data_IF_213114623472
#
_entry.id   IF_213114623472
#
_cell.length_a   1.000
_cell.length_b   1.000
_cell.length_c   1.000
_cell.angle_alpha   90.00
_cell.angle_beta   90.00
_cell.angle_gamma   90.00
#
_symmetry.space_group_name_H-M   'P 1'
#
loop_
_entity.id
_entity.type
_entity.pdbx_description
1 polymer ?
#
# COMPACT_ATOMS: atom_id res chain seq x y z
N UNK A 1 14.02 4.84 5.80
CA UNK A 1 14.26 3.61 4.93
C UNK A 1 13.21 3.58 3.78
N UNK A 2 13.56 2.90 2.62
CA UNK A 2 12.70 2.67 1.53
C UNK A 2 12.24 1.15 0.84
N UNK A 3 11.13 0.67 1.54
CA UNK A 3 11.18 -0.56 0.79
C UNK A 3 9.71 -0.61 -0.47
N UNK A 4 10.17 -1.27 -1.11
CA UNK A 4 9.23 -1.24 -3.22
C UNK A 4 9.21 -2.69 -2.83
N UNK A 5 8.03 -3.14 -3.52
CA UNK A 5 7.26 -4.46 -4.01
C UNK A 5 6.25 -4.38 -5.03
N UNK A 6 6.13 -5.23 -6.34
CA UNK A 6 5.23 -5.17 -6.89
C UNK A 6 4.58 -6.66 -6.96
N UNK A 7 3.21 -6.01 -7.00
CA UNK A 7 2.23 -7.38 -6.34
C UNK A 7 1.52 -7.53 -7.78
N UNK A 8 1.29 -8.42 -8.84
CA UNK A 8 1.15 -8.71 -9.43
C UNK A 8 -0.38 -9.61 -9.46
N UNK A 9 -1.54 -9.18 -10.02
CA UNK A 9 -2.98 -9.84 -10.28
C UNK A 9 -3.28 -9.97 -11.80
N UNK A 10 -4.48 -11.16 -11.67
CA UNK A 10 -5.07 -11.51 -12.54
C UNK A 10 -6.10 -10.98 -12.16
N UNK A 11 -6.79 -10.61 -13.32
CA UNK A 11 -8.39 -10.51 -14.18
C UNK A 11 -8.80 -10.58 -15.26
N UNK A 12 -9.91 -10.64 -15.77
CA UNK A 12 -10.55 -11.35 -16.67
C UNK A 12 -11.09 -9.75 -17.34
N UNK A 13 -11.34 -8.61 -16.12
CA UNK A 13 -11.70 -7.10 -16.34
C UNK A 13 -10.54 -6.48 -15.96
N UNK A 14 -10.60 -5.05 -16.16
CA UNK A 14 -9.90 -3.93 -15.50
C UNK A 14 -10.35 -3.62 -14.55
N UNK A 15 -11.79 -3.78 -13.94
CA UNK A 15 -12.44 -3.65 -13.15
C UNK A 15 -12.79 -4.68 -11.95
N UNK A 16 -12.55 -6.11 -12.26
CA UNK A 16 -12.98 -6.85 -11.93
C UNK A 16 -11.71 -7.48 -10.78
N UNK A 17 -12.98 -8.72 -9.82
CA UNK A 17 -12.30 -9.20 -8.97
C UNK A 17 -10.67 -9.74 -8.99
N UNK A 18 -9.57 -9.34 -8.57
CA UNK A 18 -7.94 -9.65 -8.45
C UNK A 18 -7.79 -10.70 -7.85
N UNK A 19 -7.41 -11.49 -8.26
CA UNK A 19 -6.40 -12.65 -8.18
C UNK A 19 -5.24 -12.62 -8.16
N UNK A 20 -4.29 -12.75 -7.01
CA UNK A 20 -3.16 -12.43 -6.91
C UNK A 20 -2.03 -13.72 -7.52
N UNK A 21 -1.12 -13.75 -8.56
CA UNK A 21 -0.12 -14.16 -9.38
C UNK A 21 0.63 -14.65 -8.38
N UNK A 22 1.18 -15.43 -7.61
CA UNK A 22 1.59 -15.72 -6.85
C UNK A 22 1.32 -15.43 -5.68
N UNK A 23 2.20 -14.59 -4.01
CA UNK A 23 2.13 -14.08 -3.04
C UNK A 23 2.18 -12.76 -3.16
N UNK A 24 1.07 -11.93 -2.85
CA UNK A 24 1.32 -10.87 -2.77
C UNK A 24 2.07 -10.14 -1.38
N UNK A 25 3.41 -9.04 -1.49
CA UNK A 25 4.04 -8.92 -0.58
C UNK A 25 3.71 -7.89 0.12
N UNK A 26 3.28 -6.62 -1.36
CA UNK A 26 2.96 -5.24 -0.36
C UNK A 26 1.22 -5.22 -0.26
N UNK A 27 0.76 -5.93 -0.49
CA UNK A 27 -0.60 -5.83 -0.47
C UNK A 27 -0.74 -6.95 1.60
N UNK A 28 0.33 -8.11 1.36
CA UNK A 28 0.18 -8.75 2.74
C UNK A 28 0.90 -7.71 3.76
N UNK A 29 1.61 -6.99 3.19
CA UNK A 29 2.22 -5.97 4.61
C UNK A 29 1.41 -4.64 4.98
N UNK A 30 0.71 -4.07 3.89
CA UNK A 30 -0.41 -3.36 3.80
C UNK A 30 -1.72 -3.84 5.01
N UNK A 31 -1.86 -4.62 4.34
CA UNK A 31 -2.78 -5.32 5.23
C UNK A 31 -2.95 -5.62 6.46
N UNK A 32 -1.78 -5.75 6.79
CA UNK A 32 -0.97 -5.80 8.23
C UNK A 32 -1.33 -4.99 9.11
N UNK A 33 -0.65 -3.61 8.10
CA UNK A 33 -0.64 -2.38 9.02
C UNK A 33 -2.20 -1.66 9.15
N UNK A 34 -2.95 -2.50 8.14
CA UNK A 34 -4.55 -2.08 8.52
C UNK A 34 -5.29 -2.81 9.78
N UNK A 35 -4.96 -4.09 9.87
CA UNK A 35 -5.74 -4.77 10.63
C UNK A 35 -4.94 -4.62 11.99
N UNK A 36 -3.78 -3.91 12.12
CA UNK A 36 -3.07 -4.24 13.60
C UNK A 36 -3.57 -3.15 14.30
N UNK A 37 -3.85 -3.46 15.81
CA UNK A 37 -4.06 -2.63 16.82
C UNK A 37 -3.02 -1.76 17.10
N UNK A 38 -1.86 -2.06 16.67
CA UNK A 38 -0.93 -1.32 17.04
C UNK A 38 -0.11 -0.48 16.53
N UNK A 39 -0.86 -0.22 14.84
CA UNK A 39 -0.68 0.61 13.96
C UNK A 39 -1.66 1.56 13.77
N UNK A 40 -1.50 3.11 14.10
CA UNK A 40 -2.87 3.52 14.07
C UNK A 40 -2.86 4.33 12.55
N UNK A 41 -3.43 4.64 12.06
CA UNK A 41 -3.59 5.31 10.33
C UNK A 41 -4.05 6.78 10.91
N UNK A 42 -3.17 7.43 10.48
CA UNK A 42 -3.07 8.54 10.34
C UNK A 42 -3.60 9.47 9.34
N UNK A 43 -3.46 9.51 8.23
CA UNK A 43 -4.29 10.04 7.32
C UNK A 43 -4.04 8.77 5.90
N UNK A 44 -5.19 9.20 4.89
CA UNK A 44 -5.65 8.18 3.59
C UNK A 44 -5.70 9.40 2.98
N UNK A 45 -4.99 9.24 1.62
CA UNK A 45 -5.42 10.21 0.26
C UNK A 45 -5.63 9.36 -0.64
N UNK A 46 -7.16 9.66 -1.53
CA UNK A 46 -6.70 8.84 -2.75
C UNK A 46 -5.84 9.48 -3.61
N UNK A 47 -5.02 8.69 -4.57
CA UNK A 47 -4.80 9.58 -6.44
C UNK A 47 -6.10 9.07 -6.80
N UNK A 48 -6.35 10.39 -7.59
CA UNK A 48 -7.42 10.82 -8.47
C UNK A 48 -6.95 11.40 -9.90
N UNK A 49 -6.90 10.38 -11.16
CA UNK A 49 -6.76 11.20 -12.19
C UNK A 49 -7.80 11.37 -13.07
N UNK A 50 -7.75 12.61 -13.21
CA UNK A 50 -8.81 13.02 -14.30
C UNK A 50 -8.89 13.18 -15.28
N UNK A 51 -9.25 12.57 -16.39
CA UNK A 51 -9.28 12.54 -17.81
C UNK A 51 -9.87 13.31 -18.84
N UNK A 52 -9.78 13.71 -20.01
CA UNK A 52 -9.60 14.35 -20.98
C UNK A 52 -11.35 14.29 -21.53
N UNK A 53 -12.25 13.24 -21.45
CA UNK A 53 -13.58 13.49 -21.74
C UNK A 53 -14.21 13.04 -20.36
N UNK A 54 -14.08 13.89 -19.45
CA UNK A 54 -14.97 14.15 -17.93
C UNK A 54 -15.51 12.64 -17.67
N UNK A 55 -14.58 11.47 -17.43
CA UNK A 55 -13.92 10.50 -16.93
C UNK A 55 -13.14 10.70 -15.54
N UNK A 56 -13.59 10.56 -14.15
CA UNK A 56 -12.80 10.32 -13.48
C UNK A 56 -12.39 8.95 -13.16
N UNK A 57 -10.81 8.48 -12.71
CA UNK A 57 -10.86 6.98 -12.61
C UNK A 57 -10.31 7.91 -10.72
N UNK A 58 -11.04 7.29 -10.07
CA UNK A 58 -10.67 8.54 -8.56
C UNK A 58 -10.15 6.83 -7.37
N UNK A 59 -9.53 6.05 -8.38
CA UNK A 59 -9.15 4.62 -7.72
C UNK A 59 -7.89 4.40 -8.27
N UNK A 60 -6.91 5.38 -8.60
CA UNK A 60 -5.63 5.16 -9.32
C UNK A 60 -3.98 4.47 -8.39
N UNK A 61 -4.58 4.76 -7.03
CA UNK A 61 -3.85 4.73 -6.36
C UNK A 61 -4.26 5.13 -4.89
N UNK A 62 -3.08 5.06 -3.76
CA UNK A 62 -3.67 5.98 -2.68
C UNK A 62 -2.38 6.06 -2.09
N UNK A 63 -1.96 7.36 -1.35
CA UNK A 63 -1.23 7.55 -0.05
C UNK A 63 -1.90 7.15 1.34
N UNK A 64 -0.73 6.15 2.09
CA UNK A 64 -1.60 6.04 4.02
C UNK A 64 -0.30 6.58 4.24
N UNK A 65 -0.51 7.05 6.07
CA UNK A 65 0.84 7.45 7.05
C UNK A 65 -0.27 6.83 8.29
N UNK A 66 0.82 5.49 8.74
CA UNK A 66 0.05 5.08 9.88
C UNK A 66 1.92 5.38 10.89
N UNK A 67 1.14 5.26 12.38
CA UNK A 67 2.21 5.44 13.06
C UNK A 67 2.22 4.39 14.60
N UNK A 68 2.74 3.82 15.21
CA UNK A 68 3.32 2.94 15.95
C UNK A 68 2.76 3.61 17.91
N UNK A 69 1.76 2.71 18.04
CA UNK A 69 1.26 2.87 19.61
C UNK A 69 2.05 4.30 20.18
N UNK A 70 1.31 5.32 19.67
CA UNK A 70 2.11 6.69 19.99
C UNK A 70 3.23 7.33 20.05
N UNK A 71 4.18 6.19 19.43
CA UNK A 71 5.65 6.45 19.26
C UNK A 71 6.13 7.30 17.85
N UNK A 72 7.31 7.74 17.77
CA UNK A 72 7.65 8.81 16.72
C UNK A 72 8.01 7.63 15.58
N UNK A 73 7.38 6.51 15.25
CA UNK A 73 7.98 5.42 14.48
C UNK A 73 6.50 4.90 13.75
N UNK A 74 6.86 5.98 12.15
CA UNK A 74 5.90 6.06 11.13
C UNK A 74 5.97 5.31 9.70
N UNK A 75 5.29 4.74 9.34
CA UNK A 75 5.37 4.37 7.82
C UNK A 75 4.13 4.92 7.10
N UNK A 76 4.94 5.37 6.31
CA UNK A 76 4.06 6.16 4.70
C UNK A 76 4.19 5.24 3.56
N UNK A 77 2.28 4.63 3.50
CA UNK A 77 2.30 3.55 2.50
C UNK A 77 2.06 4.40 1.01
N UNK A 78 2.47 4.18 0.09
CA UNK A 78 2.19 4.94 -1.25
C UNK A 78 2.21 3.28 -2.11
N UNK A 79 0.88 3.59 -2.83
CA UNK A 79 0.29 2.06 -3.53
C UNK A 79 -0.49 2.96 -5.08
N UNK A 80 0.93 2.76 -5.59
CA UNK A 80 0.32 3.58 -7.75
C UNK A 80 -0.04 1.61 -8.32
N UNK A 81 -1.36 1.75 -9.03
CA UNK A 81 -2.02 0.85 -9.91
C UNK A 81 -1.75 1.17 -11.60
N UNK A 82 -1.66 0.09 -11.95
CA UNK A 82 -1.36 0.04 -13.51
C UNK A 82 -2.97 1.10 -14.06
N UNK A 83 -2.69 1.17 -15.16
CA UNK A 83 -3.62 1.74 -16.11
C UNK A 83 -5.06 0.22 -16.36
N UNK A 84 -3.91 -1.11 -16.64
CA UNK A 84 -4.86 -2.06 -16.34
C UNK A 84 -5.49 -2.84 -15.03
N UNK A 85 -4.96 -2.09 -14.07
CA UNK A 85 -5.50 -2.67 -12.67
C UNK A 85 -4.82 -3.94 -12.20
N UNK A 86 -3.78 -4.49 -13.37
CA UNK A 86 -3.19 -5.93 -12.81
C UNK A 86 -1.93 -5.51 -11.98
N UNK A 87 -1.68 -4.33 -12.37
CA UNK A 87 0.08 -4.28 -11.34
C UNK A 87 -0.13 -3.54 -10.12
N UNK A 88 0.50 -3.51 -8.60
CA UNK A 88 0.30 -2.75 -7.58
C UNK A 88 1.98 -2.28 -7.32
N UNK A 89 2.01 -1.04 -7.49
CA UNK A 89 3.16 -0.72 -6.75
C UNK A 89 3.36 -0.47 -5.50
N UNK A 90 4.35 -0.39 -4.75
CA UNK A 90 4.03 -0.61 -3.43
C UNK A 90 4.85 0.40 -2.89
N UNK A 91 5.06 1.65 -2.32
CA UNK A 91 6.60 2.10 -1.77
C UNK A 91 5.84 1.89 -0.13
N UNK A 92 7.36 1.59 0.98
CA UNK A 92 7.13 1.94 2.09
C UNK A 92 7.98 2.89 2.68
N UNK A 93 7.39 4.02 2.99
CA UNK A 93 9.07 4.94 3.05
C UNK A 93 8.56 4.60 5.25
N UNK A 94 10.16 4.03 5.52
CA UNK A 94 9.52 3.57 7.01
C UNK A 94 10.84 4.63 7.57
N UNK A 95 9.91 5.55 8.87
CA UNK A 95 10.56 6.62 9.85
C UNK A 95 10.67 6.23 11.02
N UNK A 96 12.07 6.61 11.25
CA UNK A 96 12.34 6.29 13.02
C UNK A 96 12.55 4.86 12.99
N UNK A 97 13.01 3.93 11.99
CA UNK A 97 12.77 2.53 11.98
C UNK A 97 14.21 1.97 11.35
N UNK A 98 15.12 1.18 12.45
CA UNK A 98 16.18 1.49 12.14
C UNK A 98 16.58 0.42 11.14
N UNK A 99 16.10 -0.83 10.88
CA UNK A 99 16.01 -1.84 9.61
C UNK A 99 14.62 -2.33 9.37
N UNK A 100 14.77 -3.32 8.31
CA UNK A 100 13.81 -4.01 8.15
C UNK A 100 13.33 -5.16 8.76
N UNK A 101 14.52 -6.10 9.47
CA UNK A 101 14.18 -6.71 10.81
C UNK A 101 13.12 -6.00 11.90
N UNK A 102 13.71 -5.08 12.02
CA UNK A 102 12.65 -4.03 13.45
C UNK A 102 11.42 -3.93 12.64
N UNK A 103 11.18 -3.73 11.20
CA UNK A 103 9.95 -3.28 10.60
C UNK A 103 8.86 -5.07 10.43
N UNK A 104 10.09 -6.10 10.39
CA UNK A 104 9.10 -7.06 10.13
C UNK A 104 8.83 -7.63 11.56
N UNK A 105 9.55 -7.68 12.82
CA UNK A 105 9.32 -7.49 13.82
C UNK A 105 8.34 -6.91 14.36
N UNK A 106 7.97 -5.44 14.13
CA UNK A 106 6.48 -4.46 14.35
C UNK A 106 5.78 -5.03 14.26
N UNK A 107 5.48 -5.76 12.94
CA UNK A 107 4.51 -6.39 12.11
C UNK A 107 4.33 -7.67 12.27
N UNK A 108 5.08 -8.26 13.17
CA UNK A 108 4.65 -9.37 13.49
C UNK A 108 4.47 -10.57 12.68
N UNK A 109 5.70 -10.48 11.49
CA UNK A 109 5.85 -11.59 10.58
C UNK A 109 7.27 -12.38 11.03
#
# INVERSE_FOLDING_TARGET
>A
MILKYTDYFTSKYRYGTLYPKGIPHGANIHNKLEKSDDWKLKSRENHIAEKNDNRMDRNYGFSDSYTYKDTNKSVSVHCDRSATGKTLIWTFNLDNIENQEEFELLLKI
#
